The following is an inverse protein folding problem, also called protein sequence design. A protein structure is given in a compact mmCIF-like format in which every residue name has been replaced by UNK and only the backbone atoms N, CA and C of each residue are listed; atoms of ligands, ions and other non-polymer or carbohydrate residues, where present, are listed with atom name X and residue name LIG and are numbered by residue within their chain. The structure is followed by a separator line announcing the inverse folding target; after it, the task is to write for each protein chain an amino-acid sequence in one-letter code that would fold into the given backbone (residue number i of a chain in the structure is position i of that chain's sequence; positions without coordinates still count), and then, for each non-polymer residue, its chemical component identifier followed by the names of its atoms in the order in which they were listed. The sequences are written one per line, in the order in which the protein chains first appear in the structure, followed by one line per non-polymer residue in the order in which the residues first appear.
data_IF_297139359637
#
_entry.id   IF_297139359637
#
_cell.length_a   1.000
_cell.length_b   1.000
_cell.length_c   1.000
_cell.angle_alpha   90.00
_cell.angle_beta   90.00
_cell.angle_gamma   90.00
#
_symmetry.space_group_name_H-M   'P 1'
#
loop_
_entity.id
_entity.type
_entity.pdbx_description
1 polymer ?
#
# COMPACT_ATOMS: atom_id res chain seq x y z
N UNK A 1 -15.00 -15.39 -39.83
CA UNK A 1 -16.44 -14.72 -38.65
C UNK A 1 -16.13 -15.64 -37.76
N UNK A 2 -15.85 -15.65 -36.64
CA UNK A 2 -16.17 -15.88 -35.15
C UNK A 2 -17.47 -16.17 -34.55
N UNK A 3 -18.44 -17.56 -35.24
CA UNK A 3 -19.62 -17.91 -34.45
C UNK A 3 -19.59 -17.64 -33.25
N UNK A 4 -20.43 -16.63 -32.93
CA UNK A 4 -21.15 -15.82 -31.62
C UNK A 4 -21.87 -17.43 -30.86
N UNK A 5 -21.22 -18.17 -30.27
CA UNK A 5 -21.65 -19.54 -29.55
C UNK A 5 -22.32 -18.81 -28.61
N UNK A 6 -24.18 -19.16 -28.59
CA UNK A 6 -24.71 -18.85 -27.42
C UNK A 6 -24.26 -18.51 -26.22
N UNK A 7 -24.59 -17.66 -25.25
CA UNK A 7 -24.07 -17.31 -24.19
C UNK A 7 -25.48 -18.82 -22.86
N UNK A 8 -24.38 -19.99 -23.01
CA UNK A 8 -25.55 -20.52 -21.59
C UNK A 8 -24.89 -20.17 -19.99
N UNK A 9 -26.19 -20.22 -19.90
CA UNK A 9 -26.41 -19.76 -18.09
C UNK A 9 -25.66 -20.81 -17.47
N UNK A 10 -24.30 -20.50 -17.10
CA UNK A 10 -23.23 -21.65 -16.55
C UNK A 10 -23.40 -20.62 -15.24
N UNK A 11 -24.34 -21.34 -14.11
CA UNK A 11 -24.39 -21.35 -12.61
C UNK A 11 -23.11 -21.75 -12.12
N UNK A 12 -22.50 -21.06 -12.08
CA UNK A 12 -21.14 -20.89 -10.94
C UNK A 12 -21.30 -21.00 -9.16
N UNK A 13 -20.96 -21.69 -8.50
CA UNK A 13 -20.74 -22.38 -7.41
C UNK A 13 -20.35 -21.37 -6.46
N UNK A 14 -20.82 -20.65 -5.13
CA UNK A 14 -20.17 -19.67 -4.49
C UNK A 14 -18.25 -20.25 -4.06
N UNK A 15 -17.88 -21.56 -3.62
CA UNK A 15 -16.85 -22.14 -3.28
C UNK A 15 -16.05 -21.13 -4.82
N UNK A 16 -16.69 -22.06 -6.22
CA UNK A 16 -15.78 -21.70 -7.20
C UNK A 16 -15.36 -20.01 -7.17
N UNK A 17 -16.50 -19.61 -6.88
CA UNK A 17 -16.45 -17.80 -7.48
C UNK A 17 -15.12 -17.39 -6.14
N UNK A 18 -15.02 -17.76 -4.59
CA UNK A 18 -14.00 -17.66 -3.69
C UNK A 18 -12.73 -17.88 -4.00
N UNK A 19 -12.39 -19.13 -4.51
CA UNK A 19 -11.29 -19.93 -5.34
C UNK A 19 -11.03 -18.44 -5.81
N UNK A 20 -11.74 -18.55 -7.35
CA UNK A 20 -10.68 -17.08 -7.99
C UNK A 20 -10.80 -16.17 -7.30
N UNK A 21 -11.06 -15.69 -6.83
CA UNK A 21 -10.94 -14.52 -6.35
C UNK A 21 -9.60 -14.38 -5.01
N UNK A 22 -9.52 -15.45 -4.83
CA UNK A 22 -8.17 -15.76 -3.73
C UNK A 22 -7.45 -16.14 -4.79
N UNK A 23 -7.04 -16.44 -5.73
CA UNK A 23 -6.14 -16.45 -6.61
C UNK A 23 -5.61 -15.11 -7.20
N UNK A 24 -6.53 -14.61 -7.82
CA UNK A 24 -6.30 -13.15 -8.43
C UNK A 24 -5.70 -11.93 -7.51
N UNK A 25 -6.13 -12.00 -5.88
CA UNK A 25 -5.91 -11.22 -5.05
C UNK A 25 -4.25 -11.56 -4.65
N UNK A 26 -4.33 -13.11 -4.97
CA UNK A 26 -3.07 -13.43 -4.36
C UNK A 26 -1.64 -12.71 -5.26
N UNK A 27 -2.55 -11.98 -6.40
CA UNK A 27 -1.54 -11.81 -7.81
C UNK A 27 -1.33 -13.15 -8.08
N UNK A 28 -1.51 -14.34 -8.37
CA UNK A 28 -1.21 -15.29 -9.14
C UNK A 28 -1.31 -15.59 -10.75
N UNK A 29 -2.89 -14.57 -10.58
CA UNK A 29 -3.21 -14.62 -11.96
C UNK A 29 -4.05 -13.30 -12.01
N UNK A 30 -3.83 -12.77 -13.34
CA UNK A 30 -5.12 -11.51 -13.70
C UNK A 30 -6.41 -11.58 -13.65
N UNK A 31 -7.69 -10.99 -13.58
CA UNK A 31 -8.52 -11.10 -14.08
C UNK A 31 -9.07 -11.60 -15.54
N UNK A 32 -8.64 -10.93 -16.41
CA UNK A 32 -8.95 -11.67 -17.72
C UNK A 32 -8.00 -13.07 -17.96
N UNK A 33 -6.72 -13.11 -17.06
CA UNK A 33 -6.21 -14.90 -17.50
C UNK A 33 -6.86 -15.88 -16.60
N UNK A 34 -7.61 -15.16 -15.41
CA UNK A 34 -8.61 -16.35 -15.25
C UNK A 34 -9.89 -16.56 -15.77
N UNK A 35 -10.40 -15.54 -16.32
CA UNK A 35 -11.73 -15.65 -17.48
C UNK A 35 -11.15 -16.48 -18.30
N UNK A 36 -9.92 -16.49 -18.97
CA UNK A 36 -9.32 -17.46 -20.14
C UNK A 36 -9.05 -18.87 -19.92
N UNK A 37 -8.67 -18.80 -18.43
CA UNK A 37 -8.27 -20.46 -17.89
C UNK A 37 -9.51 -21.02 -17.62
N UNK A 38 -10.39 -20.28 -16.81
CA UNK A 38 -11.58 -21.31 -16.16
C UNK A 38 -12.62 -21.04 -17.31
N UNK A 39 -12.21 -20.43 -18.46
CA UNK A 39 -13.43 -20.86 -19.56
C UNK A 39 -14.61 -19.59 -18.97
N UNK A 40 -14.12 -18.75 -18.34
CA UNK A 40 -15.35 -17.52 -18.21
C UNK A 40 -16.43 -16.69 -19.68
N UNK A 41 -17.22 -17.01 -19.61
CA UNK A 41 -18.04 -16.96 -20.72
C UNK A 41 -18.10 -15.20 -20.85
N UNK A 42 -18.15 -14.69 -19.58
CA UNK A 42 -18.60 -12.97 -18.98
C UNK A 42 -17.15 -12.51 -18.53
N UNK A 43 -17.30 -11.12 -19.95
CA UNK A 43 -15.74 -10.34 -19.90
C UNK A 43 -15.91 -9.44 -18.67
N UNK A 44 -17.23 -9.63 -17.54
CA UNK A 44 -16.68 -8.69 -16.82
C UNK A 44 -17.38 -9.79 -15.15
N UNK A 45 -17.35 -10.50 -15.30
CA UNK A 45 -17.81 -12.16 -14.44
C UNK A 45 -17.33 -11.71 -13.48
N UNK A 46 -15.59 -12.16 -13.46
CA UNK A 46 -14.63 -11.88 -12.68
C UNK A 46 -14.69 -10.88 -11.94
N UNK A 47 -14.78 -9.54 -12.27
CA UNK A 47 -15.02 -8.08 -11.88
C UNK A 47 -15.95 -8.01 -11.05
N UNK A 48 -16.65 -8.41 -11.21
CA UNK A 48 -18.29 -9.07 -10.09
C UNK A 48 -17.72 -9.16 -9.02
N UNK A 49 -17.36 -10.72 -9.52
CA UNK A 49 -17.22 -11.55 -8.15
C UNK A 49 -15.96 -11.06 -6.98
N UNK A 50 -15.10 -10.08 -7.44
CA UNK A 50 -13.60 -9.30 -7.28
C UNK A 50 -14.25 -8.37 -6.13
N UNK A 51 -15.85 -7.43 -6.57
CA UNK A 51 -16.47 -6.25 -6.37
C UNK A 51 -17.59 -7.44 -5.31
N UNK A 52 -18.07 -8.11 -5.44
CA UNK A 52 -18.88 -8.72 -4.28
C UNK A 52 -18.17 -9.62 -2.79
N UNK A 53 -16.75 -10.10 -3.32
CA UNK A 53 -16.32 -11.15 -2.26
C UNK A 53 -14.70 -11.06 -1.98
N UNK A 54 -14.52 -9.88 -2.66
CA UNK A 54 -13.16 -9.42 -2.61
C UNK A 54 -12.32 -8.78 -1.44
N UNK A 55 -11.16 -8.85 -1.17
CA UNK A 55 -11.58 -8.04 0.18
C UNK A 55 -10.20 -6.47 -0.40
N UNK A 56 -10.05 -6.71 -1.66
CA UNK A 56 -9.67 -5.03 -1.93
C UNK A 56 -10.69 -4.45 -2.64
N UNK A 57 -10.62 -2.97 -2.46
CA UNK A 57 -11.65 -1.92 -3.55
C UNK A 57 -11.39 -1.95 -4.86
N UNK A 58 -12.18 -2.92 -5.76
CA UNK A 58 -12.25 -2.89 -7.13
C UNK A 58 -13.38 -2.34 -7.91
N UNK A 59 -13.84 -0.96 -6.67
CA UNK A 59 -15.01 -0.13 -7.36
C UNK A 59 -14.50 1.44 -8.00
N UNK A 60 -12.86 1.22 -7.53
CA UNK A 60 -12.84 2.70 -8.22
C UNK A 60 -12.41 2.66 -10.07
N UNK A 61 -12.66 1.71 -10.58
CA UNK A 61 -11.86 1.85 -12.14
C UNK A 61 -13.11 1.46 -13.05
N UNK A 62 -14.40 1.62 -13.11
CA UNK A 62 -15.62 1.46 -13.95
C UNK A 62 -16.54 2.21 -13.95
N UNK A 63 -16.06 3.57 -14.17
CA UNK A 63 -17.52 4.60 -14.06
C UNK A 63 -17.09 4.93 -15.78
N UNK A 64 -18.11 4.72 -16.46
CA UNK A 64 -18.06 4.88 -18.03
C UNK A 64 -17.29 6.74 -18.41
N UNK A 65 -17.63 7.59 -17.42
CA UNK A 65 -17.04 9.19 -17.60
C UNK A 65 -15.42 9.09 -17.05
N UNK A 66 -14.67 8.16 -16.90
CA UNK A 66 -13.93 7.76 -15.85
C UNK A 66 -12.95 6.61 -16.88
N UNK A 67 -12.49 6.59 -17.71
CA UNK A 67 -12.16 5.67 -18.27
C UNK A 67 -10.69 5.20 -17.67
N UNK A 68 -10.22 5.94 -16.26
CA UNK A 68 -9.05 5.24 -15.88
C UNK A 68 -8.99 3.81 -14.89
N UNK A 69 -9.10 3.09 -16.16
CA UNK A 69 -9.25 1.79 -16.01
C UNK A 69 -7.70 1.62 -15.22
N UNK A 70 -7.58 1.72 -14.08
CA UNK A 70 -6.65 0.60 -13.19
C UNK A 70 -6.50 -0.34 -14.22
N UNK A 71 -5.96 -0.17 -15.44
CA UNK A 71 -4.97 -1.36 -15.80
C UNK A 71 -4.10 -1.73 -14.40
N UNK A 72 -3.63 -3.11 -14.47
CA UNK A 72 -2.76 -3.14 -13.60
C UNK A 72 -1.06 -2.58 -14.03
N UNK A 73 -1.25 -1.68 -14.18
CA UNK A 73 0.06 -0.54 -14.93
C UNK A 73 -0.12 0.76 -13.92
N UNK A 74 0.72 1.07 -12.83
CA UNK A 74 1.30 1.78 -12.21
C UNK A 74 0.15 3.30 -11.69
N UNK A 75 -0.65 2.91 -10.88
CA UNK A 75 -0.99 3.95 -10.39
C UNK A 75 -0.39 4.61 -9.10
N UNK A 76 0.41 5.70 -9.78
CA UNK A 76 0.66 6.62 -8.51
C UNK A 76 1.23 6.58 -7.09
N UNK A 77 1.44 5.08 -7.18
CA UNK A 77 2.42 4.90 -5.17
C UNK A 77 3.40 4.84 -5.96
N UNK A 78 4.44 5.25 -5.21
CA UNK A 78 5.66 4.97 -5.69
C UNK A 78 6.11 3.27 -5.81
N UNK A 79 6.80 2.62 -6.60
CA UNK A 79 7.04 1.28 -6.32
C UNK A 79 7.76 0.83 -5.48
N UNK A 80 7.02 -0.58 -4.42
CA UNK A 80 7.39 -0.38 -3.54
C UNK A 80 9.28 -0.52 -3.27
N UNK A 81 9.90 -0.29 -4.20
CA UNK A 81 10.99 -0.46 -4.55
C UNK A 81 12.02 0.90 -4.26
N UNK A 82 11.25 2.25 -4.58
CA UNK A 82 11.29 3.82 -4.66
C UNK A 82 10.96 3.91 -3.26
N UNK A 83 10.39 3.37 -2.75
CA UNK A 83 10.07 3.98 -1.33
C UNK A 83 10.79 2.84 -0.46
N UNK A 84 11.32 2.02 -0.93
CA UNK A 84 12.68 1.22 -0.10
C UNK A 84 13.68 2.07 0.05
N UNK A 85 13.75 2.60 -1.31
CA UNK A 85 14.67 3.66 -1.10
C UNK A 85 14.86 4.84 -1.15
N UNK A 86 13.55 5.54 -1.14
CA UNK A 86 13.71 6.99 -0.59
C UNK A 86 13.60 6.76 1.30
N UNK A 87 13.24 5.59 2.10
CA UNK A 87 13.10 5.58 3.38
C UNK A 87 14.78 5.52 3.90
N UNK A 88 15.50 4.52 2.95
CA UNK A 88 16.96 4.24 3.10
C UNK A 88 17.29 5.77 3.02
N UNK A 89 17.13 6.63 2.31
CA UNK A 89 17.96 7.93 2.20
C UNK A 89 17.07 8.37 3.39
N UNK A 90 15.91 8.58 3.70
CA UNK A 90 15.54 9.31 5.27
C UNK A 90 16.32 8.40 6.49
N UNK A 91 16.40 7.60 6.32
CA UNK A 91 17.77 6.77 7.69
C UNK A 91 18.88 7.42 7.58
N UNK A 92 19.93 6.98 6.77
CA UNK A 92 20.49 7.82 6.54
C UNK A 92 21.23 9.33 6.67
N UNK A 93 20.24 10.39 6.21
CA UNK A 93 19.98 11.85 6.93
C UNK A 93 19.71 12.07 8.38
N UNK A 94 18.87 11.15 9.12
CA UNK A 94 18.64 11.15 10.48
C UNK A 94 19.86 10.65 10.85
N UNK A 95 20.41 9.40 11.03
CA UNK A 95 21.86 9.14 11.32
C UNK A 95 22.51 10.18 11.43
N UNK A 96 23.22 10.49 10.36
CA UNK A 96 23.94 11.85 10.53
C UNK A 96 23.36 13.02 10.93
N UNK A 97 22.23 13.28 10.87
CA UNK A 97 22.22 14.47 11.36
C UNK A 97 21.94 14.41 13.47
N UNK A 98 21.90 12.67 13.75
CA UNK A 98 21.87 12.11 15.51
C UNK A 98 23.28 12.21 15.86
N UNK A 99 24.34 11.71 14.48
CA UNK A 99 25.57 11.63 15.23
C UNK A 99 26.27 13.50 15.33
N UNK A 100 25.70 14.12 14.06
CA UNK A 100 26.48 15.54 14.63
C UNK A 100 25.63 16.07 15.62
N UNK A 101 24.38 16.26 15.86
CA UNK A 101 23.74 16.30 17.68
C UNK A 101 24.25 15.44 18.50
N UNK A 102 25.20 14.37 18.85
CA UNK A 102 26.03 13.64 19.50
C UNK A 102 27.40 14.45 19.50
N UNK A 103 27.74 14.86 18.34
CA UNK A 103 29.05 15.33 18.77
C UNK A 103 28.81 16.98 19.19
N UNK A 104 27.79 17.76 18.80
CA UNK A 104 27.91 18.78 19.12
C UNK A 104 27.47 19.28 20.97
N UNK A 105 26.96 17.81 21.68
CA UNK A 105 26.57 17.84 22.96
C UNK A 105 28.18 17.70 23.05
N UNK A 106 28.68 16.25 22.67
CA UNK A 106 30.06 16.22 23.33
C UNK A 106 30.75 17.37 23.47
N UNK A 107 30.99 18.51 22.85
CA UNK A 107 31.82 19.55 22.73
C UNK A 107 31.10 20.63 23.46
N UNK A 108 29.95 20.68 24.03
CA UNK A 108 29.25 21.16 25.15
C UNK A 108 29.16 20.80 26.39
N UNK A 109 29.77 19.74 26.43
CA UNK A 109 29.92 19.08 27.71
C UNK A 109 31.44 19.01 28.10
N UNK A 110 32.56 19.00 26.97
CA UNK A 110 33.79 19.46 27.13
C UNK A 110 34.04 20.87 27.09
N UNK A 111 34.03 21.66 26.87
CA UNK A 111 33.94 23.09 26.76
C UNK A 111 33.00 24.01 27.74
N UNK A 112 31.84 23.73 27.73
CA UNK A 112 30.67 24.57 28.87
C UNK A 112 30.24 24.09 30.21
N UNK A 113 31.05 22.87 30.04
CA UNK A 113 30.31 21.63 31.25
C UNK A 113 28.92 21.99 31.44
N UNK A 114 28.46 21.66 30.69
CA UNK A 114 26.55 21.55 30.62
C UNK A 114 26.19 20.10 30.71
N UNK A 115 26.28 19.93 32.03
CA UNK A 115 24.99 18.73 32.08
C UNK A 115 23.70 18.83 31.82
N UNK A 116 23.41 18.19 30.27
CA UNK A 116 22.15 17.55 30.07
C UNK A 116 21.46 16.74 30.80
N UNK A 117 20.48 16.65 31.14
CA UNK A 117 19.40 15.74 31.82
C UNK A 117 18.42 15.59 31.50
N UNK A 118 18.13 14.58 30.99
CA UNK A 118 17.00 14.03 30.28
C UNK A 118 15.60 14.72 30.99
N UNK A 119 15.33 14.67 32.08
CA UNK A 119 14.60 15.62 32.78
C UNK A 119 14.82 17.26 33.38
N UNK A 120 14.01 18.18 32.91
CA UNK A 120 14.68 19.56 33.46
C UNK A 120 13.63 19.33 34.87
N UNK A 121 14.83 20.00 35.74
CA UNK A 121 14.49 20.41 37.30
C UNK A 121 13.69 21.47 37.33
N UNK A 122 11.92 21.17 37.52
CA UNK A 122 10.99 22.37 37.39
C UNK A 122 11.49 23.39 38.20
N UNK A 123 11.23 24.84 37.82
CA UNK A 123 11.11 25.67 38.51
C UNK A 123 10.56 25.72 39.76
N UNK A 124 11.09 25.42 41.18
CA UNK A 124 9.97 25.58 42.30
C UNK A 124 10.01 27.64 42.29
N UNK A 125 8.56 27.52 42.15
CA UNK A 125 7.97 29.01 41.87
C UNK A 125 8.09 29.39 43.87
N UNK A 126 9.15 30.22 43.90
CA UNK A 126 8.46 30.63 45.57
C UNK A 126 7.97 31.91 45.59
N UNK A 127 6.65 31.80 46.05
CA UNK A 127 6.24 32.77 46.61
C UNK A 127 6.72 33.66 47.37
N UNK A 128 7.10 34.99 47.26
CA UNK A 128 7.44 35.78 48.37
C UNK A 128 6.85 36.06 49.35
N UNK A 129 6.50 35.88 50.85
CA UNK A 129 4.96 36.58 51.36
C UNK A 129 5.57 37.99 52.01
#
# INVERSE_FOLDING_TARGET
MKSESKRTQRDYSLAFKLAVVEQVEKGEMTYKQAQSRYGIQGRSTVLVWLRKHGQLDWRLGCTPLHPQGAAMTSSSSLTPEQRIKELEQQLTEMEKKAEFFEAVVEVLKRDNGVTIVKKPRGKSFRRKK
#
